data_IF_442809136975
#
_entry.id   IF_442809136975
#
_cell.length_a   1.000
_cell.length_b   1.000
_cell.length_c   1.000
_cell.angle_alpha   90.00
_cell.angle_beta   90.00
_cell.angle_gamma   90.00
#
_symmetry.space_group_name_H-M   'P 1'
#
loop_
_entity.id
_entity.type
_entity.pdbx_description
1 polymer ?
#
# COMPACT_ATOMS: atom_id res chain seq x y z
N UNK A 1 0.94 16.66 -19.72
CA UNK A 1 1.38 18.28 -19.59
C UNK A 1 0.22 18.85 -18.34
N UNK A 2 -0.35 18.57 -18.18
CA UNK A 2 -1.41 19.54 -17.92
C UNK A 2 -1.40 19.57 -16.11
N UNK A 3 -0.62 18.46 -15.37
CA UNK A 3 -0.68 18.11 -14.18
C UNK A 3 0.53 18.42 -13.49
N UNK A 4 1.65 18.80 -14.28
CA UNK A 4 3.46 18.90 -13.79
C UNK A 4 3.09 20.81 -14.15
N UNK A 5 2.33 21.11 -14.64
CA UNK A 5 2.25 22.61 -14.69
C UNK A 5 1.25 23.46 -14.01
N UNK A 6 0.43 22.40 -13.02
CA UNK A 6 -0.56 22.54 -11.60
C UNK A 6 0.35 22.53 -10.47
N UNK A 7 1.42 21.76 -10.54
CA UNK A 7 1.88 21.39 -9.75
C UNK A 7 3.12 23.04 -8.96
N UNK A 8 3.83 23.49 -10.15
CA UNK A 8 4.71 24.26 -10.11
C UNK A 8 3.94 25.41 -9.59
N UNK A 9 2.71 25.82 -9.92
CA UNK A 9 2.47 27.12 -10.07
C UNK A 9 1.77 27.45 -8.59
N UNK A 10 1.20 26.16 -7.49
CA UNK A 10 0.49 26.74 -6.61
C UNK A 10 1.74 26.75 -5.32
N UNK A 11 3.34 26.23 -5.29
CA UNK A 11 4.13 25.97 -4.14
C UNK A 11 4.47 27.31 -3.68
N UNK A 12 3.82 28.38 -3.90
CA UNK A 12 4.34 29.73 -3.38
C UNK A 12 3.04 30.67 -2.14
N UNK A 13 2.03 29.13 -1.93
CA UNK A 13 1.05 29.61 -0.78
C UNK A 13 0.90 28.46 0.07
N UNK A 14 0.55 29.16 0.90
CA UNK A 14 0.81 28.45 1.99
C UNK A 14 -0.97 27.75 2.15
N UNK A 15 -1.14 26.32 2.07
CA UNK A 15 -2.16 25.47 2.10
C UNK A 15 -2.90 25.09 3.30
N UNK A 16 -3.78 25.35 3.61
CA UNK A 16 -4.21 24.70 4.94
C UNK A 16 -5.28 23.44 4.96
N UNK A 17 -4.69 22.14 5.70
CA UNK A 17 -5.41 21.17 5.50
C UNK A 17 -6.75 21.18 5.93
N UNK A 18 -8.26 20.88 5.70
CA UNK A 18 -9.23 20.62 6.17
C UNK A 18 -10.02 19.70 5.96
N UNK A 19 -9.79 18.79 7.23
CA UNK A 19 -10.06 16.81 6.57
C UNK A 19 -11.72 17.23 6.94
N UNK A 20 -12.29 16.09 6.06
CA UNK A 20 -14.05 16.16 5.63
C UNK A 20 -14.26 15.58 6.57
N UNK A 21 -14.31 15.07 7.87
CA UNK A 21 -14.34 15.06 8.99
C UNK A 21 -16.01 14.32 9.49
N UNK A 22 -16.86 15.14 9.07
CA UNK A 22 -18.44 14.76 8.63
C UNK A 22 -18.40 13.63 7.47
N UNK A 23 -18.33 13.43 6.43
CA UNK A 23 -18.14 12.42 5.61
C UNK A 23 -17.90 11.28 6.16
N UNK A 24 -16.56 11.85 7.39
CA UNK A 24 -15.99 10.07 8.01
C UNK A 24 -16.76 9.77 8.62
N UNK A 25 -17.13 10.57 9.54
CA UNK A 25 -18.42 10.43 10.59
C UNK A 25 -19.33 9.52 9.80
N UNK A 26 -20.26 10.24 9.13
CA UNK A 26 -21.47 9.49 7.83
C UNK A 26 -20.68 8.16 7.65
N UNK A 27 -20.19 8.20 7.39
CA UNK A 27 -19.38 6.73 6.29
C UNK A 27 -19.63 5.39 8.07
N UNK A 28 -19.02 5.71 8.77
CA UNK A 28 -18.44 4.89 9.80
C UNK A 28 -19.96 4.73 10.61
N UNK A 29 -21.14 5.65 10.62
CA UNK A 29 -22.56 5.34 11.19
C UNK A 29 -23.31 4.32 10.18
N UNK A 30 -23.03 4.93 8.82
CA UNK A 30 -23.17 3.49 7.86
C UNK A 30 -23.06 2.37 8.05
N UNK A 31 -21.80 2.03 7.79
CA UNK A 31 -21.05 0.61 8.33
C UNK A 31 -21.73 0.20 9.61
N UNK A 32 -22.04 0.80 10.49
CA UNK A 32 -22.65 0.22 11.93
C UNK A 32 -23.93 -0.47 11.77
N UNK A 33 -24.91 0.00 10.27
CA UNK A 33 -26.15 -0.69 9.66
C UNK A 33 -25.90 -1.52 9.47
N UNK A 34 -24.74 -2.42 9.08
CA UNK A 34 -24.33 -3.83 8.50
C UNK A 34 -24.09 -4.44 9.56
N UNK A 35 -24.63 -5.78 9.37
CA UNK A 35 -24.08 -7.16 10.21
C UNK A 35 -22.71 -7.13 10.02
N UNK A 36 -21.49 -7.23 11.12
CA UNK A 36 -20.64 -7.88 10.81
C UNK A 36 -20.15 -8.86 9.71
N UNK A 37 -19.34 -8.61 8.60
CA UNK A 37 -19.10 -9.69 7.83
C UNK A 37 -19.94 -9.03 6.61
N UNK A 38 -20.81 -8.32 5.96
CA UNK A 38 -21.29 -7.94 5.08
C UNK A 38 -20.27 -7.39 3.90
N UNK A 39 -20.70 -7.67 2.48
CA UNK A 39 -19.77 -7.21 1.72
C UNK A 39 -20.83 -5.71 0.88
N UNK A 40 -19.69 -4.89 1.50
CA UNK A 40 -20.62 -3.28 1.17
C UNK A 40 -19.89 -2.83 0.19
N UNK A 41 -20.29 -2.04 -0.53
CA UNK A 41 -19.56 -1.34 -1.51
C UNK A 41 -20.11 0.31 -0.98
N UNK A 42 -19.21 1.39 -1.73
CA UNK A 42 -19.04 2.78 -1.30
C UNK A 42 -19.19 3.03 -3.59
N UNK A 43 -20.63 4.30 -3.31
CA UNK A 43 -21.02 4.16 -4.69
C UNK A 43 -20.41 5.63 -4.85
N UNK A 44 -19.77 6.33 -5.97
CA UNK A 44 -19.45 7.45 -5.85
C UNK A 44 -19.80 8.82 -7.26
N UNK A 45 -20.82 8.49 -7.77
CA UNK A 45 -21.42 9.05 -8.91
C UNK A 45 -22.51 10.51 -8.43
N UNK A 46 -22.44 10.46 -7.60
CA UNK A 46 -23.26 11.87 -6.92
C UNK A 46 -22.12 12.21 -5.98
N UNK A 47 -21.99 13.68 -5.41
CA UNK A 47 -21.78 14.55 -4.03
C UNK A 47 -20.30 15.62 -4.79
N UNK A 48 -20.72 16.40 -3.95
CA UNK A 48 -19.07 17.27 -4.23
C UNK A 48 -17.95 16.54 -4.42
N UNK A 49 -16.56 16.91 -5.09
CA UNK A 49 -15.57 16.46 -5.64
C UNK A 49 -15.05 16.19 -4.02
N UNK A 50 -15.16 17.16 -3.44
CA UNK A 50 -14.15 17.11 -1.56
C UNK A 50 -14.81 16.05 -0.86
N UNK A 51 -16.15 15.12 -1.12
CA UNK A 51 -16.45 14.20 -0.92
C UNK A 51 -16.07 12.61 -0.85
N UNK A 52 -16.34 13.21 -2.64
CA UNK A 52 -16.02 12.01 -3.32
C UNK A 52 -14.71 11.26 -3.00
N UNK A 53 -13.49 12.58 -2.61
CA UNK A 53 -12.15 12.61 -2.50
C UNK A 53 -12.25 11.93 -1.15
N UNK A 54 -12.54 12.08 -0.18
CA UNK A 54 -12.21 11.60 1.01
C UNK A 54 -13.09 10.04 1.02
N UNK A 55 -14.32 9.85 0.50
CA UNK A 55 -14.90 8.50 0.53
C UNK A 55 -13.78 7.60 -0.10
N UNK A 56 -12.62 8.11 -1.21
CA UNK A 56 -11.62 7.10 -1.98
C UNK A 56 -11.18 6.57 -0.83
N UNK A 57 -10.51 8.09 -0.10
CA UNK A 57 -9.32 7.27 0.97
C UNK A 57 -9.73 6.60 2.30
N UNK A 58 -10.80 7.15 2.35
CA UNK A 58 -11.17 6.03 3.30
C UNK A 58 -12.11 4.58 2.92
N UNK A 59 -12.59 4.13 1.69
CA UNK A 59 -12.26 3.30 1.26
C UNK A 59 -11.14 2.58 1.17
N UNK A 60 -9.90 3.26 0.77
CA UNK A 60 -8.76 2.35 0.39
C UNK A 60 -8.26 1.85 1.78
N UNK A 61 -7.99 2.97 3.15
CA UNK A 61 -7.98 2.57 4.33
C UNK A 61 -8.91 1.18 4.62
N UNK A 62 -10.30 1.09 4.24
CA UNK A 62 -11.00 0.10 5.34
C UNK A 62 -10.63 -1.14 4.63
N UNK A 63 -10.14 -1.18 3.15
CA UNK A 63 -10.40 -2.08 2.30
C UNK A 63 -11.68 -2.51 1.64
N UNK A 64 -12.50 -1.45 1.56
CA UNK A 64 -13.86 -1.37 1.15
C UNK A 64 -14.18 -1.03 -0.52
N UNK A 65 -14.59 -1.90 -1.16
CA UNK A 65 -14.82 -1.87 -2.85
C UNK A 65 -15.71 -0.44 -2.77
N UNK A 66 -15.16 0.39 -4.05
CA UNK A 66 -15.69 1.23 -4.30
C UNK A 66 -16.03 1.35 -6.05
N UNK A 67 -16.79 2.02 -6.08
CA UNK A 67 -17.69 1.63 -7.33
C UNK A 67 -18.24 3.28 -7.63
N UNK A 68 -18.08 3.34 -9.08
CA UNK A 68 -18.77 4.91 -9.25
C UNK A 68 -19.54 4.26 -10.93
N UNK A 69 -20.90 4.74 -11.34
CA UNK A 69 -22.11 4.67 -12.03
C UNK A 69 -21.72 5.48 -13.39
N UNK A 70 -21.56 4.89 -14.17
CA UNK A 70 -20.90 5.34 -15.57
C UNK A 70 -21.61 5.32 -16.81
N UNK A 71 -21.57 6.01 -17.78
CA UNK A 71 -22.37 6.05 -19.67
C UNK A 71 -21.70 5.73 -19.97
N UNK A 72 -21.40 5.28 -21.06
CA UNK A 72 -21.38 5.33 -22.35
C UNK A 72 -21.61 6.32 -23.66
N UNK A 73 -22.68 6.63 -23.51
CA UNK A 73 -23.44 7.22 -24.60
C UNK A 73 -24.41 8.60 -23.76
N UNK A 74 -23.77 9.77 -23.90
CA UNK A 74 -24.38 11.14 -23.47
C UNK A 74 -25.44 11.75 -24.71
N UNK A 75 -26.80 11.78 -23.77
CA UNK A 75 -28.30 12.20 -25.11
C UNK A 75 -27.78 13.75 -24.78
N UNK A 76 -27.22 14.50 -25.34
CA UNK A 76 -27.28 15.77 -25.22
C UNK A 76 -28.08 16.79 -25.88
N UNK A 77 -29.39 16.43 -26.04
CA UNK A 77 -30.49 17.03 -26.15
C UNK A 77 -31.41 16.76 -24.51
N UNK A 78 -31.15 15.38 -23.85
CA UNK A 78 -31.77 15.24 -22.99
C UNK A 78 -31.11 15.86 -21.38
N UNK A 79 -30.24 16.67 -21.56
CA UNK A 79 -28.89 16.14 -20.98
C UNK A 79 -28.62 15.53 -19.70
N UNK A 80 -28.68 14.10 -20.33
CA UNK A 80 -28.66 12.99 -19.64
C UNK A 80 -27.87 11.60 -20.11
N UNK A 81 -27.13 10.73 -19.26
CA UNK A 81 -26.61 9.53 -20.09
C UNK A 81 -27.97 8.72 -21.08
N UNK A 82 -27.66 7.96 -21.41
CA UNK A 82 -28.72 7.02 -22.77
C UNK A 82 -28.87 5.56 -21.46
N UNK A 83 -29.91 5.80 -21.09
CA UNK A 83 -30.59 4.89 -20.19
C UNK A 83 -29.80 2.93 -20.09
N UNK A 84 -29.93 2.87 -21.23
CA UNK A 84 -28.98 1.31 -21.49
C UNK A 84 -27.22 1.41 -21.54
N UNK A 85 -27.03 2.36 -21.69
CA UNK A 85 -25.34 2.59 -21.65
C UNK A 85 -24.35 2.80 -20.55
N UNK A 86 -25.48 3.29 -19.24
CA UNK A 86 -25.17 2.89 -18.08
C UNK A 86 -24.75 1.73 -17.52
N UNK A 87 -23.57 1.59 -16.71
CA UNK A 87 -22.90 0.53 -16.29
C UNK A 87 -21.83 0.94 -14.75
N UNK A 88 -22.10 -0.15 -13.92
CA UNK A 88 -21.31 -0.23 -13.10
C UNK A 88 -19.79 -0.18 -13.19
N UNK A 89 -18.81 0.54 -13.08
CA UNK A 89 -17.19 0.46 -12.60
C UNK A 89 -16.66 0.19 -11.72
N UNK A 90 -16.31 -0.69 -11.54
CA UNK A 90 -15.31 -1.24 -9.99
C UNK A 90 -14.02 -0.36 -9.92
N UNK A 91 -13.75 0.81 -8.78
CA UNK A 91 -12.57 1.70 -8.87
C UNK A 91 -11.56 0.80 -8.25
N UNK A 92 -10.24 0.64 -8.91
CA UNK A 92 -9.07 -0.01 -8.43
C UNK A 92 -8.61 0.62 -7.32
N UNK A 93 -8.04 0.04 -6.25
CA UNK A 93 -7.93 0.44 -4.65
C UNK A 93 -6.41 0.55 -5.65
N UNK A 94 -5.55 1.36 -5.43
CA UNK A 94 -4.12 1.58 -5.91
C UNK A 94 -3.38 1.05 -4.85
N UNK A 95 -3.35 0.64 -3.53
CA UNK A 95 -2.72 -0.30 -2.49
C UNK A 95 -3.21 -1.71 -2.99
N UNK A 96 -3.76 -1.93 -4.10
CA UNK A 96 -3.96 -3.91 -4.78
C UNK A 96 -3.35 -3.75 -5.77
N UNK A 97 -3.06 -2.40 -6.38
CA UNK A 97 -2.33 -2.30 -7.46
C UNK A 97 -1.16 -3.01 -7.45
N UNK A 98 -0.56 -3.35 -9.00
CA UNK A 98 1.32 -4.97 -8.35
C UNK A 98 1.93 -3.13 -7.93
N UNK A 99 2.77 -3.73 -7.39
CA UNK A 99 3.62 -2.27 -6.51
C UNK A 99 4.41 -1.72 -7.37
N UNK A 100 4.48 -1.71 -8.10
CA UNK A 100 5.96 -0.82 -9.34
C UNK A 100 5.70 0.20 -9.06
N UNK A 101 3.82 1.14 -8.71
CA UNK A 101 3.98 2.28 -9.03
C UNK A 101 3.91 3.21 -7.45
N UNK A 102 3.59 2.24 -6.46
CA UNK A 102 3.97 2.73 -5.48
C UNK A 102 5.06 2.39 -4.07
N UNK A 103 5.95 1.33 -4.77
CA UNK A 103 6.92 0.21 -4.21
C UNK A 103 7.97 0.78 -2.96
N UNK A 104 8.72 2.15 -3.47
CA UNK A 104 9.23 2.72 -2.32
C UNK A 104 8.83 2.74 -0.91
N UNK A 105 7.11 3.62 -1.27
CA UNK A 105 6.39 4.21 0.12
C UNK A 105 6.51 2.47 1.44
N UNK A 106 5.91 1.29 -0.21
CA UNK A 106 5.44 0.25 1.17
C UNK A 106 7.10 -0.32 1.75
N UNK A 107 8.15 -0.35 0.69
CA UNK A 107 9.03 -1.27 1.20
C UNK A 107 9.24 0.10 2.30
N UNK A 108 10.10 1.62 2.27
CA UNK A 108 10.11 1.96 3.32
C UNK A 108 9.46 2.03 4.78
N UNK A 109 8.23 1.74 4.43
CA UNK A 109 7.69 1.41 6.03
C UNK A 109 7.52 -0.07 6.47
N UNK A 110 7.92 -0.93 5.79
CA UNK A 110 8.71 -1.87 6.49
C UNK A 110 10.02 -1.97 7.09
N UNK A 111 10.65 -1.53 6.41
CA UNK A 111 12.19 -0.91 6.57
C UNK A 111 12.11 -0.28 7.96
N UNK A 112 11.11 0.85 7.83
CA UNK A 112 11.56 1.74 9.08
C UNK A 112 10.93 1.14 10.16
N UNK A 113 9.53 -0.14 10.12
CA UNK A 113 9.85 -0.69 11.14
C UNK A 113 10.59 -2.04 12.04
N UNK A 114 11.31 -2.39 10.56
CA UNK A 114 12.64 -2.96 10.61
C UNK A 114 13.53 -2.55 11.41
N UNK A 115 13.73 -1.38 11.17
CA UNK A 115 15.00 -0.66 11.68
C UNK A 115 14.85 -0.30 13.66
N UNK A 116 13.57 -0.07 13.62
CA UNK A 116 13.01 0.07 15.29
C UNK A 116 12.61 -1.26 16.04
N UNK A 117 13.08 -2.31 15.46
CA UNK A 117 13.26 -3.80 15.73
C UNK A 117 11.97 -4.52 15.49
N UNK A 118 11.02 -4.06 15.28
CA UNK A 118 9.59 -4.23 15.18
C UNK A 118 9.20 -5.74 13.93
N UNK A 119 10.25 -6.74 14.69
CA UNK A 119 10.74 -7.44 12.75
C UNK A 119 9.34 -8.47 12.74
N UNK A 120 8.16 -8.80 13.17
CA UNK A 120 6.70 -9.21 12.96
C UNK A 120 6.10 -8.26 12.04
N UNK A 121 5.82 -7.26 12.42
CA UNK A 121 4.84 -6.31 11.59
C UNK A 121 6.16 -5.75 10.03
N UNK A 122 7.45 -6.19 10.00
CA UNK A 122 7.93 -5.85 9.06
C UNK A 122 8.25 -7.13 8.19
N UNK A 123 8.02 -8.66 8.60
CA UNK A 123 7.99 -9.37 7.88
C UNK A 123 7.01 -9.78 7.44
N UNK A 124 5.58 -9.18 8.20
CA UNK A 124 4.09 -9.21 7.57
C UNK A 124 4.22 -8.06 6.24
N UNK A 125 4.64 -7.08 6.65
CA UNK A 125 4.70 -5.81 5.66
C UNK A 125 5.19 -6.08 4.46
N UNK A 126 6.71 -6.92 4.04
CA UNK A 126 7.08 -7.54 2.82
C UNK A 126 6.83 -8.85 2.52
N UNK A 127 5.99 -9.54 3.10
CA UNK A 127 5.39 -10.65 2.58
C UNK A 127 4.42 -10.03 1.93
N UNK A 128 3.73 -9.16 2.36
CA UNK A 128 2.56 -8.09 1.44
C UNK A 128 2.94 -7.77 -0.10
N UNK A 129 3.89 -6.88 0.28
CA UNK A 129 4.54 -6.62 -0.80
C UNK A 129 5.26 -7.50 -1.83
N UNK A 130 5.93 -8.26 -1.49
CA UNK A 130 6.99 -9.67 -2.61
C UNK A 130 5.10 -10.55 -3.22
N UNK A 131 4.19 -10.53 -2.59
CA UNK A 131 3.36 -11.19 -3.36
C UNK A 131 2.25 -10.39 -4.52
N UNK A 132 2.82 -8.81 -4.21
CA UNK A 132 1.86 -7.77 -5.99
C UNK A 132 3.52 -7.42 -6.87
N UNK A 133 4.77 -8.06 -6.17
CA UNK A 133 5.97 -6.88 -7.15
C UNK A 133 6.20 -7.84 -8.29
N UNK A 134 6.54 -7.02 -8.98
CA UNK A 134 6.88 -7.76 -10.41
C UNK A 134 8.22 -8.85 -10.23
N UNK A 135 9.36 -8.23 -9.55
CA UNK A 135 9.94 -8.32 -8.88
C UNK A 135 10.23 -8.57 -7.56
N UNK A 136 9.84 -9.54 -6.98
CA UNK A 136 9.46 -10.06 -5.48
C UNK A 136 10.83 -9.98 -4.25
N UNK A 137 11.80 -10.94 -5.26
CA UNK A 137 12.80 -11.62 -4.70
C UNK A 137 13.70 -10.66 -3.00
N UNK A 138 13.15 -9.02 -3.92
CA UNK A 138 14.37 -8.12 -2.93
C UNK A 138 13.74 -8.34 -1.16
N UNK A 139 12.42 -8.15 -1.62
CA UNK A 139 11.09 -8.02 -0.86
C UNK A 139 11.31 -9.76 -0.32
N UNK A 140 11.02 -10.81 -0.49
CA UNK A 140 10.87 -11.68 0.22
C UNK A 140 12.54 -11.95 0.97
N UNK A 141 13.53 -11.96 0.76
CA UNK A 141 14.78 -11.64 1.64
C UNK A 141 14.36 -10.88 2.72
N UNK A 142 14.28 -9.58 2.55
CA UNK A 142 13.69 -8.98 3.54
C UNK A 142 12.93 -9.39 4.90
N UNK A 143 11.56 -9.94 4.19
CA UNK A 143 11.03 -11.11 4.93
C UNK A 143 11.31 -11.63 5.71
N UNK A 144 12.48 -12.65 5.28
CA UNK A 144 13.19 -14.21 5.69
C UNK A 144 14.09 -13.07 6.54
N UNK A 145 14.72 -12.09 6.28
CA UNK A 145 15.81 -11.61 7.16
C UNK A 145 14.88 -11.11 8.34
N UNK A 146 13.64 -10.19 8.34
CA UNK A 146 13.06 -9.97 9.40
C UNK A 146 12.40 -11.04 10.45
N UNK A 147 11.99 -12.34 9.54
CA UNK A 147 11.32 -13.60 10.55
C UNK A 147 12.99 -14.18 11.29
N UNK A 148 14.49 -14.14 10.64
CA UNK A 148 15.57 -14.44 11.50
C UNK A 148 15.63 -13.77 12.23
N UNK A 149 15.63 -12.24 12.45
CA UNK A 149 15.48 -11.63 13.66
C UNK A 149 14.30 -11.73 14.83
N UNK A 150 13.06 -12.17 14.10
CA UNK A 150 12.18 -12.61 15.16
C UNK A 150 12.53 -13.65 16.33
N UNK A 151 13.03 -14.88 15.38
CA UNK A 151 13.63 -15.99 15.69
C UNK A 151 14.71 -15.63 16.88
N UNK A 152 15.59 -14.92 16.89
CA UNK A 152 16.77 -14.75 17.81
C UNK A 152 16.08 -13.80 18.77
N UNK A 153 15.35 -12.80 18.30
CA UNK A 153 14.14 -12.07 19.76
C UNK A 153 13.50 -12.72 20.43
N UNK A 154 13.31 -14.18 20.37
CA UNK A 154 12.23 -15.16 20.71
C UNK A 154 13.24 -16.29 21.54
N UNK A 155 14.42 -16.06 21.10
CA UNK A 155 15.42 -17.73 21.70
C UNK A 155 15.89 -18.73 20.75
N UNK A 156 14.66 -19.04 20.01
CA UNK A 156 15.07 -19.89 19.18
C UNK A 156 15.96 -20.36 17.79
N UNK A 157 17.22 -20.20 18.36
CA UNK A 157 18.79 -19.96 17.80
C UNK A 157 18.50 -21.25 16.59
N UNK A 158 18.05 -22.67 17.37
CA UNK A 158 18.27 -23.73 16.55
C UNK A 158 16.68 -23.32 14.73
N UNK A 159 15.99 -22.92 14.85
CA UNK A 159 15.46 -22.40 13.59
C UNK A 159 16.55 -21.30 13.20
N UNK A 160 16.67 -20.04 13.88
CA UNK A 160 17.28 -18.96 13.48
C UNK A 160 18.82 -19.48 12.72
N UNK A 161 19.39 -20.13 13.32
CA UNK A 161 20.83 -20.72 12.55
C UNK A 161 20.33 -21.40 11.26
N UNK A 162 19.35 -22.12 11.41
CA UNK A 162 18.84 -23.29 9.97
C UNK A 162 18.68 -21.80 9.03
N UNK A 163 18.11 -20.93 9.13
CA UNK A 163 17.71 -19.84 8.22
C UNK A 163 18.84 -19.18 8.31
N UNK A 164 19.85 -18.83 8.84
CA UNK A 164 20.41 -17.68 8.44
C UNK A 164 21.30 -18.31 7.48
N UNK A 165 21.70 -20.16 7.59
CA UNK A 165 23.07 -20.55 6.69
C UNK A 165 22.14 -20.44 5.32
N UNK A 166 20.65 -20.20 5.20
CA UNK A 166 19.81 -20.83 3.86
C UNK A 166 20.27 -19.06 3.23
N UNK A 167 19.24 -18.13 4.29
CA UNK A 167 19.42 -16.36 3.53
C UNK A 167 20.75 -15.94 3.53
N UNK A 168 21.96 -16.56 4.08
CA UNK A 168 22.99 -16.40 3.69
C UNK A 168 23.66 -16.59 2.14
N UNK A 169 23.55 -17.13 1.74
CA UNK A 169 23.55 -17.92 0.49
C UNK A 169 23.18 -17.20 -0.72
N UNK A 170 21.66 -17.09 -0.09
CA UNK A 170 20.58 -16.75 -1.38
C UNK A 170 21.20 -15.22 -1.20
N UNK A 171 21.24 -13.72 0.09
CA UNK A 171 21.92 -12.87 -0.01
C UNK A 171 23.35 -12.63 -0.79
N UNK A 172 24.38 -13.51 -0.24
CA UNK A 172 25.87 -12.99 -1.23
C UNK A 172 25.55 -13.35 -2.94
N UNK A 173 24.21 -14.23 -3.56
CA UNK A 173 23.60 -14.18 -4.48
C UNK A 173 23.01 -12.97 -5.42
N UNK A 174 22.89 -11.80 -4.38
CA UNK A 174 21.54 -11.39 -4.37
C UNK A 174 22.25 -9.57 -4.18
N UNK A 175 22.97 -9.81 -3.46
CA UNK A 175 23.74 -8.46 -2.84
C UNK A 175 23.84 -7.14 -3.30
N UNK A 176 23.91 -7.01 -4.74
CA UNK A 176 24.26 -5.75 -5.57
C UNK A 176 22.69 -5.58 -6.56
N UNK A 177 21.93 -5.95 -5.51
CA UNK A 177 20.23 -5.85 -6.12
C UNK A 177 19.80 -5.35 -5.17
N UNK A 178 20.11 -5.57 -3.85
CA UNK A 178 19.61 -5.20 -2.26
C UNK A 178 20.07 -3.98 -1.82
N UNK A 179 21.28 -3.42 -2.16
CA UNK A 179 21.89 -2.38 -2.06
C UNK A 179 21.22 -1.19 -2.80
N UNK A 180 20.61 -1.30 -3.67
CA UNK A 180 20.29 -0.19 -4.93
C UNK A 180 18.79 -0.09 -4.87
N UNK A 181 17.84 -0.89 -4.35
CA UNK A 181 16.55 -0.97 -3.76
C UNK A 181 16.20 -0.81 -2.36
N UNK A 182 17.42 -0.65 -1.63
CA UNK A 182 16.56 -0.55 0.00
C UNK A 182 18.08 0.30 0.37
N UNK A 183 17.74 1.66 1.23
CA UNK A 183 19.20 2.02 1.98
C UNK A 183 18.63 1.12 3.14
N UNK A 184 19.46 0.09 2.64
CA UNK A 184 20.04 -0.74 4.96
C UNK A 184 21.54 -0.09 4.55
N UNK A 185 21.84 -0.02 5.57
CA UNK A 185 23.01 0.48 6.21
C UNK A 185 24.13 -0.72 5.99
N UNK A 186 24.36 -0.89 4.97
CA UNK A 186 25.37 -1.71 4.37
C UNK A 186 26.55 -2.46 4.77
N UNK A 187 27.04 -1.61 5.63
CA UNK A 187 27.97 -1.82 6.94
C UNK A 187 27.40 -3.07 7.61
N UNK A 188 26.51 -2.39 8.45
CA UNK A 188 25.88 -3.48 9.19
C UNK A 188 25.25 -4.35 8.64
N UNK A 189 24.08 -4.18 7.74
CA UNK A 189 24.22 -5.51 7.15
C UNK A 189 24.97 -6.42 6.70
N UNK A 190 26.75 -6.41 6.00
CA UNK A 190 27.67 -7.31 6.24
C UNK A 190 28.20 -7.36 7.16
N UNK A 191 28.34 -6.88 7.97
CA UNK A 191 29.18 -7.08 10.03
C UNK A 191 28.10 -8.59 10.12
N UNK A 192 26.78 -7.94 10.05
CA UNK A 192 25.69 -9.12 10.61
C UNK A 192 25.81 -10.97 10.16
N UNK A 193 25.88 -10.81 8.69
CA UNK A 193 26.33 -11.57 8.06
C UNK A 193 27.65 -12.16 8.86
N UNK A 194 28.65 -11.51 8.42
CA UNK A 194 29.91 -12.28 9.25
C UNK A 194 29.98 -13.11 10.24
N UNK A 195 28.81 -12.21 11.06
CA UNK A 195 28.58 -12.77 12.61
C UNK A 195 27.60 -14.00 12.72
N UNK A 196 27.15 -14.05 11.49
CA UNK A 196 26.45 -15.80 11.35
C UNK A 196 26.77 -17.04 10.92
#
# INVERSE_FOLDING_TARGET
MLIYHLIHIFMNHSFSEKPNTDIYRALEAALRLFPKGSRIVIELTGGKKTMGGALAIAAGILDINLIYIDYKEYLREFRKPRPESTYIQLVGNPLKLPVDLFSEVEVNRAVNFFNVGKYDISQTLFEQASNRMTQPRAAELCSELSKLYMLWNSFNFQEGYKLSRELSKRIRSFFGQLSSIFEFDSYRFECQLESL
#
